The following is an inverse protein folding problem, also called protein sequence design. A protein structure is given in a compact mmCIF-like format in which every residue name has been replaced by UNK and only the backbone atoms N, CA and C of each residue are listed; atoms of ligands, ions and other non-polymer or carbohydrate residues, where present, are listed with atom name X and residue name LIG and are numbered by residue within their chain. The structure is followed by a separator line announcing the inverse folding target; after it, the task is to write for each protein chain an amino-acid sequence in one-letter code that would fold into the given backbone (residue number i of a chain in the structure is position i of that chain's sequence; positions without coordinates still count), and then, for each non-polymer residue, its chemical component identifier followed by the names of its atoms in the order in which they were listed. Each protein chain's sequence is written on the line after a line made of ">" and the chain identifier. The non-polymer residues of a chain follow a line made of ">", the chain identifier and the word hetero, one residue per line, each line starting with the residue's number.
data_IF_695536511944
#
_entry.id   IF_695536511944
#
_cell.length_a   1.000
_cell.length_b   1.000
_cell.length_c   1.000
_cell.angle_alpha   90.00
_cell.angle_beta   90.00
_cell.angle_gamma   90.00
#
_symmetry.space_group_name_H-M   'P 1'
#
loop_
_entity.id
_entity.type
_entity.pdbx_description
1 polymer ?
#
# COMPACT_ATOMS: atom_id res chain seq x y z
N UNK A 1 5.66 14.73 10.98
CA UNK A 1 4.86 14.27 9.81
C UNK A 1 3.54 14.27 9.75
N UNK A 2 2.77 14.66 8.94
CA UNK A 2 1.19 14.79 9.30
C UNK A 2 0.44 13.38 8.77
N UNK A 3 -0.39 12.88 9.32
CA UNK A 3 -0.59 11.86 9.33
C UNK A 3 -1.19 11.73 7.95
N UNK A 4 -1.90 12.60 6.63
CA UNK A 4 -2.43 13.11 5.61
C UNK A 4 -1.38 12.13 4.61
N UNK A 5 0.37 12.53 4.93
CA UNK A 5 1.05 12.20 4.52
C UNK A 5 1.33 10.68 4.09
N UNK A 6 1.12 9.67 5.58
CA UNK A 6 1.19 8.40 5.30
C UNK A 6 -0.10 8.09 4.56
N UNK A 7 -1.28 8.53 4.79
CA UNK A 7 -2.44 8.18 3.92
C UNK A 7 -2.10 8.43 2.28
N UNK A 8 -1.49 9.45 2.00
CA UNK A 8 -1.29 9.83 0.66
C UNK A 8 -0.55 9.21 0.19
N UNK A 9 0.52 8.69 0.48
CA UNK A 9 1.84 7.44 0.24
C UNK A 9 1.35 6.13 0.54
N UNK A 10 0.20 5.93 1.15
CA UNK A 10 0.14 4.24 1.10
C UNK A 10 -1.50 4.15 0.23
N UNK A 11 -2.17 5.25 -0.48
CA UNK A 11 -2.88 5.18 -1.29
C UNK A 11 -2.36 4.84 -2.37
N UNK A 12 -0.90 5.69 -2.63
CA UNK A 12 -0.35 5.41 -3.95
C UNK A 12 0.30 4.17 -3.80
N UNK A 13 0.76 3.27 -2.90
CA UNK A 13 1.27 2.25 -3.40
C UNK A 13 0.26 1.39 -3.38
N UNK A 14 -1.08 1.70 -2.84
CA UNK A 14 -2.64 0.21 -3.01
C UNK A 14 -2.51 0.57 -4.24
N UNK A 15 -2.44 1.61 -4.97
CA UNK A 15 -3.23 1.57 -6.45
C UNK A 15 -1.81 1.41 -7.02
N UNK A 16 -0.96 1.44 -7.29
CA UNK A 16 -0.09 0.69 -7.84
C UNK A 16 0.04 -0.95 -7.97
N UNK A 17 -0.30 -1.04 -6.66
CA UNK A 17 -0.48 -3.20 -6.70
C UNK A 17 -1.53 -3.27 -7.60
N UNK A 18 -2.80 -2.34 -7.07
CA UNK A 18 -3.79 -3.09 -8.02
C UNK A 18 -3.75 -3.09 -9.62
N UNK A 19 -3.20 -1.66 -10.26
CA UNK A 19 -2.57 -1.29 -11.22
C UNK A 19 -1.93 -2.49 -12.13
N UNK A 20 -0.93 -3.01 -10.91
CA UNK A 20 0.02 -4.37 -11.42
C UNK A 20 -1.11 -5.25 -11.51
N UNK A 21 -1.68 -5.98 -10.79
CA UNK A 21 -2.79 -6.93 -10.83
C UNK A 21 -3.66 -7.06 -11.92
N UNK A 22 -4.26 -5.85 -12.37
CA UNK A 22 -5.17 -5.86 -13.54
C UNK A 22 -4.57 -5.94 -14.77
N UNK A 23 -3.22 -4.94 -14.94
CA UNK A 23 -2.71 -5.32 -16.32
C UNK A 23 -1.98 -6.66 -16.20
N UNK A 24 -1.44 -7.21 -15.09
CA UNK A 24 -0.46 -8.27 -15.54
C UNK A 24 -1.04 -9.78 -14.95
N UNK A 25 -2.03 -9.98 -14.85
CA UNK A 25 -2.96 -10.69 -14.15
C UNK A 25 -2.90 -12.51 -14.52
N UNK A 26 -2.07 -12.59 -15.55
CA UNK A 26 -1.45 -13.54 -16.09
C UNK A 26 0.09 -14.13 -15.73
N UNK A 27 0.76 -13.04 -14.96
CA UNK A 27 2.22 -13.23 -14.38
C UNK A 27 1.43 -13.87 -12.85
N UNK A 28 1.91 -14.85 -12.28
CA UNK A 28 1.76 -15.20 -10.70
C UNK A 28 2.55 -14.32 -10.21
N UNK A 29 4.38 -14.52 -10.66
CA UNK A 29 4.88 -13.82 -9.74
C UNK A 29 4.60 -12.03 -9.69
N UNK A 30 4.47 -11.21 -10.65
CA UNK A 30 3.77 -10.16 -10.62
C UNK A 30 2.76 -10.18 -9.72
N UNK A 31 1.24 -10.57 -9.93
CA UNK A 31 0.53 -11.03 -8.64
C UNK A 31 1.40 -10.70 -7.47
N UNK A 32 2.07 -11.91 -7.47
CA UNK A 32 2.38 -11.93 -5.76
C UNK A 32 3.32 -10.43 -5.56
N UNK A 33 3.86 -10.03 -6.31
CA UNK A 33 4.67 -8.85 -5.92
C UNK A 33 4.04 -7.47 -5.97
N UNK A 34 2.74 -7.52 -6.49
CA UNK A 34 1.76 -6.72 -6.36
C UNK A 34 1.08 -6.70 -5.18
N UNK A 35 0.55 -7.76 -4.20
CA UNK A 35 0.32 -8.52 -3.15
C UNK A 35 0.88 -7.79 -2.04
N UNK A 36 2.45 -8.25 -1.86
CA UNK A 36 3.42 -7.68 -1.24
C UNK A 36 2.92 -6.00 -1.28
N UNK A 37 3.40 -5.78 -2.28
CA UNK A 37 2.82 -3.90 -2.27
C UNK A 37 2.02 -3.18 -1.54
N UNK A 38 0.60 -4.20 -1.68
CA UNK A 38 -0.71 -3.85 -1.21
C UNK A 38 -0.56 -4.26 0.64
N UNK A 39 0.12 -4.61 0.84
CA UNK A 39 0.41 -5.42 2.13
C UNK A 39 1.18 -4.46 2.75
N UNK A 40 2.27 -3.39 1.98
CA UNK A 40 3.36 -2.87 2.73
C UNK A 40 2.35 -1.42 2.90
N UNK A 41 1.73 -0.97 1.75
CA UNK A 41 0.79 0.22 2.12
C UNK A 41 -0.46 0.13 3.31
N UNK A 42 -1.06 -0.91 3.18
CA UNK A 42 -1.25 -1.06 4.97
C UNK A 42 -0.82 -1.08 6.12
N UNK A 43 0.37 -1.87 5.80
CA UNK A 43 1.31 -1.49 7.07
C UNK A 43 1.97 0.11 7.66
N UNK A 44 1.85 0.43 6.18
CA UNK A 44 2.03 2.07 6.50
C UNK A 44 1.03 2.71 7.28
N UNK A 45 0.05 2.73 6.54
CA UNK A 45 -1.34 3.06 6.95
C UNK A 45 -1.49 2.95 8.53
N UNK A 46 -1.76 1.61 8.62
CA UNK A 46 -1.72 0.89 10.33
C UNK A 46 -0.27 1.85 11.11
N UNK A 47 0.94 1.97 10.51
CA UNK A 47 1.74 2.34 11.49
C UNK A 47 1.39 3.49 12.15
N UNK A 48 0.95 4.81 10.46
CA UNK A 48 0.89 6.47 10.44
C UNK A 48 -0.40 6.52 11.59
N UNK A 49 -1.82 6.10 11.26
CA UNK A 49 -2.53 5.71 12.38
C UNK A 49 -2.34 5.33 13.58
N UNK A 50 -1.63 4.13 13.88
CA UNK A 50 -0.76 3.82 15.51
C UNK A 50 -0.49 5.30 15.66
N UNK A 51 0.74 5.76 15.31
CA UNK A 51 1.55 6.83 15.42
C UNK A 51 1.00 7.63 16.16
N UNK A 52 -0.45 8.72 15.06
CA UNK A 52 -1.35 9.31 15.43
C UNK A 52 -2.30 9.13 16.47
N UNK A 53 -2.61 8.36 16.89
CA UNK A 53 -3.21 7.67 18.08
C UNK A 53 -2.32 7.94 19.13
N UNK A 54 -1.36 7.56 19.30
CA UNK A 54 0.08 7.64 20.68
C UNK A 54 0.33 8.89 21.31
N UNK A 55 -0.30 10.07 20.08
CA UNK A 55 0.42 11.36 20.43
C UNK A 55 -0.69 11.99 20.79
#
# INVERSE_FOLDING_TARGET
>A
MNILFYLILSSIIFSIGLLGIFINRKNIITILMSIELMLLAVNINFIGFSNHLND
#
